data_IF_233083195102
#
_entry.id   IF_233083195102
#
_cell.length_a   1.000
_cell.length_b   1.000
_cell.length_c   1.000
_cell.angle_alpha   90.00
_cell.angle_beta   90.00
_cell.angle_gamma   90.00
#
_symmetry.space_group_name_H-M   'P 1'
#
loop_
_entity.id
_entity.type
_entity.pdbx_description
1 polymer ?
#
# COMPACT_ATOMS: atom_id res chain seq x y z
N UNK A 1 6.34 -12.87 -0.70
CA UNK A 1 6.70 -11.72 -2.06
C UNK A 1 7.80 -11.03 -2.44
N UNK A 2 8.50 -10.72 -3.04
CA UNK A 2 9.47 -10.48 -3.53
C UNK A 2 9.47 -8.71 -3.78
N UNK A 3 10.14 -8.31 -3.16
CA UNK A 3 10.56 -6.64 -2.82
C UNK A 3 10.56 -6.10 -4.31
N UNK A 4 11.14 -6.58 -5.12
CA UNK A 4 10.69 -6.46 -6.45
C UNK A 4 9.49 -5.85 -6.89
N UNK A 5 8.47 -7.33 -6.53
CA UNK A 5 7.36 -7.46 -7.35
C UNK A 5 6.39 -6.18 -6.21
N UNK A 6 6.89 -6.01 -5.17
CA UNK A 6 6.41 -4.99 -4.42
C UNK A 6 5.93 -3.86 -4.66
N UNK A 7 7.27 -3.61 -5.44
CA UNK A 7 7.73 -2.18 -5.66
C UNK A 7 6.77 -1.95 -7.34
N UNK A 8 6.68 -2.90 -8.43
CA UNK A 8 6.36 -3.10 -9.45
C UNK A 8 4.60 -2.61 -8.97
N UNK A 9 3.95 -3.71 -8.33
CA UNK A 9 2.86 -3.58 -7.72
C UNK A 9 2.37 -2.22 -7.21
N UNK A 10 3.27 -1.40 -6.39
CA UNK A 10 3.16 -0.34 -5.95
C UNK A 10 2.70 1.03 -6.87
N UNK A 11 3.97 0.53 -8.10
CA UNK A 11 3.79 1.40 -9.18
C UNK A 11 2.68 1.61 -10.19
N UNK A 12 2.16 0.54 -10.16
CA UNK A 12 1.07 0.36 -11.17
C UNK A 12 -0.39 0.75 -10.16
N UNK A 13 0.03 0.28 -8.31
CA UNK A 13 -1.35 1.24 -7.62
C UNK A 13 -1.47 2.53 -7.90
N UNK A 14 -0.23 3.30 -7.81
CA UNK A 14 -0.42 4.69 -8.02
C UNK A 14 -0.48 5.34 -9.34
N UNK A 15 -0.45 4.02 -10.22
CA UNK A 15 -1.35 4.56 -11.67
C UNK A 15 -2.62 4.05 -11.69
N UNK A 16 -3.27 3.52 -11.00
CA UNK A 16 -4.64 3.10 -10.54
C UNK A 16 -4.89 2.01 -11.42
N UNK A 17 -3.70 1.26 -11.76
CA UNK A 17 -3.99 -0.08 -12.40
C UNK A 17 -3.57 -1.48 -12.12
N UNK A 18 -3.97 -1.34 -10.58
CA UNK A 18 -4.00 -2.42 -9.91
C UNK A 18 -5.39 -3.45 -10.07
N UNK A 19 -5.48 -4.31 -9.29
CA UNK A 19 -6.94 -4.84 -9.10
C UNK A 19 -6.82 -5.20 -7.56
N UNK A 20 -8.38 -5.56 -7.15
CA UNK A 20 -8.63 -5.59 -6.17
C UNK A 20 -7.52 -7.30 -5.10
N UNK A 21 -7.18 -7.70 -6.42
CA UNK A 21 -6.36 -9.10 -5.60
C UNK A 21 -4.78 -8.30 -5.80
N UNK A 22 -4.64 -7.44 -6.08
CA UNK A 22 -3.20 -6.97 -6.11
C UNK A 22 -3.05 -6.39 -4.61
N UNK A 23 -4.27 -5.13 -4.59
CA UNK A 23 -4.50 -4.61 -3.53
C UNK A 23 -3.77 -5.42 -2.40
N UNK A 24 -4.54 -6.56 -2.62
CA UNK A 24 -4.82 -7.44 -1.00
C UNK A 24 -3.00 -7.94 -0.82
N UNK A 25 -2.56 -8.05 -1.74
CA UNK A 25 -1.69 -8.85 -1.79
C UNK A 25 -0.78 -7.62 -1.22
N UNK A 26 -0.96 -6.71 -2.15
CA UNK A 26 0.22 -5.07 -0.87
C UNK A 26 -0.36 -5.25 0.56
N UNK A 27 -1.68 -5.19 0.67
CA UNK A 27 -1.80 -5.13 1.73
C UNK A 27 -1.30 -6.17 2.65
N UNK A 28 -1.46 -7.82 2.50
CA UNK A 28 -0.85 -7.93 3.29
C UNK A 28 1.16 -8.17 3.36
N UNK A 29 1.47 -7.84 2.33
CA UNK A 29 2.67 -7.67 2.80
C UNK A 29 3.18 -6.63 3.68
N UNK A 30 2.28 -5.69 3.55
CA UNK A 30 2.90 -4.31 4.35
C UNK A 30 2.63 -4.55 5.76
N UNK A 31 1.55 -5.56 6.34
CA UNK A 31 0.87 -6.22 7.22
C UNK A 31 1.89 -7.45 8.14
N UNK A 32 2.28 -7.76 7.46
CA UNK A 32 2.98 -9.25 7.66
C UNK A 32 4.58 -9.33 7.83
N UNK A 33 5.12 -8.82 6.42
CA UNK A 33 6.44 -8.75 6.15
C UNK A 33 7.58 -7.72 6.72
N UNK A 34 8.03 -7.81 6.88
CA UNK A 34 9.30 -6.51 7.41
C UNK A 34 9.52 -5.79 5.60
N UNK A 35 8.91 -4.55 6.30
CA UNK A 35 9.27 -3.53 5.19
C UNK A 35 10.29 -3.02 5.15
N UNK A 36 11.31 -3.24 3.86
CA UNK A 36 11.70 -2.23 4.12
C UNK A 36 11.87 -0.45 3.89
N UNK A 37 12.48 -0.09 4.59
CA UNK A 37 13.00 1.32 4.79
C UNK A 37 12.51 2.13 3.89
N UNK A 38 12.99 1.94 2.84
CA UNK A 38 12.22 2.78 1.46
C UNK A 38 11.16 2.58 1.03
N UNK A 39 10.31 1.15 1.37
CA UNK A 39 8.84 1.12 1.07
C UNK A 39 8.44 1.45 2.55
N UNK A 40 8.76 2.09 3.55
CA UNK A 40 7.96 2.54 4.55
C UNK A 40 6.78 3.92 4.02
N UNK A 41 7.73 4.62 3.59
CA UNK A 41 6.23 5.83 3.15
C UNK A 41 5.71 5.47 2.37
N UNK A 42 5.61 4.23 1.11
CA UNK A 42 4.33 3.47 0.58
C UNK A 42 3.69 2.52 0.96
N UNK A 43 4.09 2.46 2.17
CA UNK A 43 3.53 1.47 3.02
C UNK A 43 2.36 2.59 4.03
N UNK A 44 3.09 3.44 4.54
CA UNK A 44 2.03 4.66 4.86
C UNK A 44 0.97 5.11 3.97
N UNK A 45 1.03 5.39 3.29
CA UNK A 45 0.05 6.35 1.66
C UNK A 45 -0.10 4.87 1.59
N UNK A 46 -0.46 3.56 1.28
CA UNK A 46 -0.94 2.44 0.38
C UNK A 46 -2.06 2.43 1.78
N UNK A 47 -1.75 2.24 2.93
CA UNK A 47 -3.15 1.92 4.38
C UNK A 47 -3.38 3.11 4.30
N UNK A 48 -3.13 4.20 4.05
CA UNK A 48 -4.05 5.45 4.43
C UNK A 48 -5.14 5.55 2.93
N UNK A 49 -4.51 4.80 1.83
CA UNK A 49 -5.56 5.04 0.67
C UNK A 49 -6.99 4.10 0.94
N UNK A 50 -6.08 2.78 1.60
CA UNK A 50 -6.54 1.62 1.52
C UNK A 50 -7.80 1.15 2.74
N UNK A 51 -7.30 2.70 4.06
CA UNK A 51 -8.05 2.75 5.06
C UNK A 51 -9.69 3.44 4.74
N UNK A 52 -10.43 3.34 5.03
CA UNK A 52 -11.60 3.79 4.73
C UNK A 52 -11.94 4.68 6.13
N UNK A 53 -10.76 5.63 5.57
CA UNK A 53 -10.37 6.61 7.30
C UNK A 53 -11.54 7.58 7.41
N UNK A 54 -12.37 7.86 8.11
CA UNK A 54 -13.58 8.89 7.63
C UNK A 54 -12.46 10.21 7.33
N UNK A 55 -12.97 11.40 6.85
CA UNK A 55 -12.28 12.54 5.85
C UNK A 55 -12.01 13.55 7.32
N UNK A 56 -13.39 13.44 7.99
CA UNK A 56 -13.61 14.16 9.53
C UNK A 56 -12.39 13.90 10.34
N UNK A 57 -11.68 13.05 10.36
CA UNK A 57 -10.69 12.58 11.29
C UNK A 57 -9.20 13.76 10.84
N UNK A 58 -9.29 14.01 9.52
CA UNK A 58 -8.09 14.72 9.05
C UNK A 58 -8.42 16.25 9.30
N UNK A 59 -10.04 16.23 9.14
CA UNK A 59 -10.46 17.62 9.37
C UNK A 59 -9.76 18.35 10.89
N UNK A 60 -9.76 17.72 11.67
CA UNK A 60 -9.69 17.69 13.12
C UNK A 60 -8.69 17.97 13.28
#
# INVERSE_FOLDING_TARGET
MRVEEIERLLAEFYEGNTSENQEEKLKKYFETQNVPEHLEKDKRLFLCFHKDVPVELSLI
#
